data_IF_839874553156
#
_entry.id   IF_839874553156
#
_cell.length_a   1.000
_cell.length_b   1.000
_cell.length_c   1.000
_cell.angle_alpha   90.00
_cell.angle_beta   90.00
_cell.angle_gamma   90.00
#
_symmetry.space_group_name_H-M   'P 1'
#
loop_
_entity.id
_entity.type
_entity.pdbx_description
1 polymer ?
#
# COMPACT_ATOMS: atom_id res chain seq x y z
N UNK A 1 15.03 20.52 10.62
CA UNK A 1 15.10 18.76 10.86
C UNK A 1 15.74 18.82 11.32
N UNK A 2 14.89 17.42 12.78
CA UNK A 2 15.66 17.07 13.84
C UNK A 2 16.15 15.95 14.04
N UNK A 3 17.72 15.78 14.98
CA UNK A 3 18.34 14.74 14.65
C UNK A 3 17.88 13.39 14.54
N UNK A 4 16.51 13.33 15.40
CA UNK A 4 15.74 11.93 14.96
C UNK A 4 15.52 11.56 13.69
N UNK A 5 14.85 13.11 13.00
CA UNK A 5 14.35 12.76 11.66
C UNK A 5 15.45 12.57 10.83
N UNK A 6 16.61 13.07 10.88
CA UNK A 6 18.19 12.98 10.12
C UNK A 6 18.65 11.46 10.49
N UNK A 7 18.67 10.81 11.57
CA UNK A 7 18.74 9.60 11.49
C UNK A 7 18.39 8.79 10.99
N UNK A 8 16.82 8.75 11.00
CA UNK A 8 16.02 7.88 10.54
C UNK A 8 15.98 7.62 8.87
N UNK A 9 16.14 8.78 8.25
CA UNK A 9 16.79 9.20 6.82
C UNK A 9 18.14 8.43 6.54
N UNK A 10 19.05 8.59 7.47
CA UNK A 10 20.76 7.98 6.70
C UNK A 10 20.08 6.72 7.22
N UNK A 11 19.82 6.05 7.60
CA UNK A 11 19.37 4.79 7.66
C UNK A 11 18.50 4.09 7.15
N UNK A 12 17.31 4.78 6.25
CA UNK A 12 16.99 4.06 5.06
C UNK A 12 17.20 4.42 3.94
N UNK A 13 17.99 5.47 3.63
CA UNK A 13 18.91 5.94 2.29
C UNK A 13 20.34 4.83 2.15
N UNK A 14 20.91 4.73 3.40
CA UNK A 14 21.62 3.43 3.56
C UNK A 14 21.03 1.97 3.06
N UNK A 15 19.95 1.78 3.58
CA UNK A 15 19.71 0.25 3.67
C UNK A 15 18.60 -0.30 1.96
N UNK A 16 17.87 1.45 1.76
CA UNK A 16 16.78 1.41 1.26
C UNK A 16 15.49 1.08 1.91
N UNK A 17 15.33 -0.21 2.64
CA UNK A 17 13.96 -0.10 3.51
C UNK A 17 14.68 -1.23 5.06
N UNK A 18 13.71 -0.57 6.03
CA UNK A 18 14.08 -1.06 7.31
C UNK A 18 12.49 -1.13 7.86
N UNK A 19 12.21 -2.47 8.72
CA UNK A 19 11.09 -2.67 9.53
C UNK A 19 11.61 -1.89 10.69
N UNK A 20 9.78 -1.88 11.07
CA UNK A 20 10.02 -0.34 12.58
C UNK A 20 10.40 -1.14 13.27
N UNK A 21 10.70 -2.66 13.58
CA UNK A 21 11.61 -3.24 15.01
C UNK A 21 12.44 -2.90 14.97
N UNK A 22 13.73 -2.47 13.30
CA UNK A 22 14.78 -2.77 13.34
C UNK A 22 15.26 -1.41 13.58
N UNK A 23 14.58 -0.46 12.97
CA UNK A 23 14.48 1.42 12.79
C UNK A 23 14.42 1.70 14.37
N UNK A 24 13.37 1.35 14.86
CA UNK A 24 13.16 0.90 17.02
C UNK A 24 14.60 0.51 17.45
N UNK A 25 15.38 -0.73 17.40
CA UNK A 25 15.94 -1.13 18.32
C UNK A 25 17.51 -0.40 17.93
N UNK A 26 17.58 0.16 16.46
CA UNK A 26 18.57 1.25 16.48
C UNK A 26 18.37 2.46 17.37
N UNK A 27 17.73 3.27 16.53
CA UNK A 27 16.83 4.58 17.41
C UNK A 27 16.92 4.58 18.92
N UNK A 28 16.37 3.93 19.10
CA UNK A 28 15.37 4.09 20.53
C UNK A 28 16.48 2.95 21.86
N UNK A 29 16.58 1.80 20.96
CA UNK A 29 17.34 0.83 21.95
C UNK A 29 18.87 0.92 22.03
N UNK A 30 19.41 1.33 20.84
CA UNK A 30 20.69 0.88 21.08
C UNK A 30 21.11 2.62 20.94
N UNK A 31 21.10 3.64 20.23
CA UNK A 31 21.51 4.62 20.51
C UNK A 31 20.74 6.03 21.28
N UNK A 32 19.68 5.53 21.71
CA UNK A 32 19.00 6.13 22.99
C UNK A 32 18.70 7.13 22.55
N UNK A 33 18.36 7.90 20.97
CA UNK A 33 18.27 9.20 21.15
C UNK A 33 16.92 10.08 21.20
N UNK A 34 15.67 9.14 21.10
CA UNK A 34 14.39 9.79 22.04
C UNK A 34 13.62 8.56 22.53
N UNK A 35 12.89 8.53 23.21
CA UNK A 35 12.03 7.49 24.47
C UNK A 35 11.06 7.12 23.02
N UNK A 36 10.14 5.80 22.60
CA UNK A 36 9.87 5.09 21.83
C UNK A 36 8.39 6.19 21.69
N UNK A 37 7.53 6.81 21.89
CA UNK A 37 6.24 7.52 22.06
C UNK A 37 6.82 8.83 20.90
N UNK A 38 8.25 9.39 21.15
CA UNK A 38 8.83 10.13 20.24
C UNK A 38 9.08 9.90 18.94
N UNK A 39 9.79 8.33 19.02
CA UNK A 39 9.91 8.05 17.94
C UNK A 39 8.48 7.51 16.49
N UNK A 40 7.93 6.62 17.35
CA UNK A 40 6.20 6.66 16.43
C UNK A 40 5.90 7.81 15.88
N UNK A 41 5.32 9.40 16.98
CA UNK A 41 5.51 10.28 16.36
C UNK A 41 6.23 11.10 15.02
N UNK A 42 7.38 10.91 15.45
CA UNK A 42 8.44 11.13 14.20
C UNK A 42 7.86 10.21 13.32
N UNK A 43 8.06 9.17 12.95
CA UNK A 43 8.07 8.16 11.96
C UNK A 43 6.58 8.35 11.30
N UNK A 44 5.56 9.11 12.11
CA UNK A 44 4.17 9.16 11.39
C UNK A 44 4.08 10.93 10.95
N UNK A 45 4.70 11.94 11.50
CA UNK A 45 4.95 13.12 10.90
C UNK A 45 5.90 12.99 9.65
N UNK A 46 6.61 12.21 9.45
CA UNK A 46 7.40 11.97 8.73
C UNK A 46 7.02 11.15 7.58
N UNK A 47 6.12 10.34 7.70
CA UNK A 47 4.91 9.35 6.21
C UNK A 47 3.85 10.89 6.17
N UNK A 48 3.26 11.65 6.71
CA UNK A 48 2.51 12.45 6.51
C UNK A 48 3.26 13.29 5.63
N UNK A 49 4.13 13.82 5.91
CA UNK A 49 5.33 15.04 5.33
C UNK A 49 5.87 14.47 4.10
N UNK A 50 5.39 13.18 3.35
CA UNK A 50 5.60 12.04 2.61
C UNK A 50 7.32 12.66 2.38
N UNK A 51 8.24 12.54 3.39
CA UNK A 51 9.67 11.97 3.57
C UNK A 51 9.99 10.31 3.45
N UNK A 52 9.01 9.60 3.87
CA UNK A 52 9.00 8.32 4.50
C UNK A 52 7.94 7.94 3.56
N UNK A 53 8.19 6.39 2.90
CA UNK A 53 6.93 5.88 2.77
C UNK A 53 6.85 4.97 3.59
N UNK A 54 5.60 4.86 4.45
CA UNK A 54 4.77 3.67 5.55
C UNK A 54 4.42 2.89 4.46
N UNK A 55 4.73 1.44 4.71
CA UNK A 55 4.16 0.23 4.50
C UNK A 55 3.74 -0.28 5.03
N UNK A 56 2.34 -1.33 5.43
CA UNK A 56 1.84 -1.89 6.06
C UNK A 56 1.66 -3.33 5.63
N UNK A 57 2.15 -4.20 5.52
CA UNK A 57 2.13 -6.20 5.13
C UNK A 57 2.26 -6.74 6.35
N UNK A 58 0.61 -6.92 6.29
CA UNK A 58 -0.08 -7.96 7.55
C UNK A 58 0.33 -7.96 8.95
N UNK A 59 1.08 -8.30 9.65
CA UNK A 59 1.84 -7.85 10.94
C UNK A 59 3.31 -7.03 10.95
N UNK A 60 3.68 -6.57 10.26
CA UNK A 60 4.99 -6.08 9.64
C UNK A 60 4.66 -4.22 9.09
N UNK A 61 5.66 -3.48 9.53
CA UNK A 61 5.44 -2.28 9.15
C UNK A 61 6.77 -2.20 8.90
N UNK A 62 6.90 -1.81 6.92
CA UNK A 62 8.12 -0.94 6.37
C UNK A 62 8.42 0.09 5.91
N UNK A 63 9.20 0.77 6.65
CA UNK A 63 9.41 1.86 6.08
C UNK A 63 10.71 2.29 4.72
N UNK A 64 10.45 2.79 3.76
CA UNK A 64 10.89 3.50 2.35
C UNK A 64 11.53 4.52 2.67
N UNK A 65 12.54 4.96 1.65
CA UNK A 65 13.08 6.24 1.79
C UNK A 65 12.20 6.73 0.23
N UNK A 66 11.59 8.37 0.53
CA UNK A 66 9.91 8.05 -0.46
C UNK A 66 11.15 8.79 -1.92
N UNK A 67 12.24 8.88 -2.09
CA UNK A 67 13.45 9.10 -3.50
C UNK A 67 13.77 8.61 -3.63
N UNK A 68 14.39 7.10 -2.60
CA UNK A 68 14.48 5.99 -3.11
C UNK A 68 13.57 4.89 -3.63
N UNK A 69 12.38 4.84 -3.00
CA UNK A 69 11.98 4.08 -3.61
C UNK A 69 10.68 4.51 -4.84
N UNK A 70 10.86 5.88 -5.18
CA UNK A 70 10.37 6.05 -6.51
C UNK A 70 11.41 6.00 -7.67
N UNK A 71 12.67 6.35 -7.52
CA UNK A 71 14.12 5.51 -8.08
C UNK A 71 14.84 4.93 -7.99
N UNK A 72 14.55 3.87 -7.17
CA UNK A 72 15.57 2.41 -7.22
C UNK A 72 14.80 1.43 -7.46
N UNK A 73 14.98 0.53 -8.63
CA UNK A 73 14.02 -0.50 -9.32
C UNK A 73 14.37 -1.52 -8.16
N UNK A 74 14.92 -1.74 -7.46
CA UNK A 74 14.77 -2.85 -6.49
C UNK A 74 14.00 -2.50 -5.43
N UNK A 75 13.86 -1.36 -4.67
CA UNK A 75 13.19 -1.15 -3.53
C UNK A 75 11.45 -1.16 -3.81
N UNK A 76 11.31 -0.74 -5.18
CA UNK A 76 9.81 -0.91 -5.52
C UNK A 76 9.44 -2.14 -6.19
N UNK A 77 10.34 -3.44 -6.84
CA UNK A 77 10.12 -4.55 -6.60
C UNK A 77 10.03 -5.13 -5.84
N UNK A 78 10.84 -5.04 -4.91
CA UNK A 78 10.68 -5.41 -3.40
C UNK A 78 9.45 -5.35 -3.10
N UNK A 79 9.04 -3.86 -2.95
CA UNK A 79 7.57 -4.00 -2.34
C UNK A 79 6.90 -4.75 -3.16
N UNK A 80 6.17 -4.93 -4.38
CA UNK A 80 5.66 -5.43 -5.15
C UNK A 80 5.30 -7.30 -4.81
N UNK A 81 6.51 -7.36 -4.87
CA UNK A 81 6.94 -9.10 -4.15
C UNK A 81 6.20 -9.02 -2.97
N UNK A 82 6.70 -8.19 -1.96
CA UNK A 82 6.23 -8.69 -1.27
C UNK A 82 4.78 -8.31 -0.72
N UNK A 83 3.93 -7.39 -1.51
CA UNK A 83 2.55 -7.04 -1.67
C UNK A 83 2.05 -8.56 -2.17
N UNK A 84 2.23 -8.76 -3.01
CA UNK A 84 1.93 -10.20 -3.89
C UNK A 84 1.64 -11.57 -3.64
N UNK A 85 3.29 -11.64 -2.56
CA UNK A 85 3.21 -12.47 -1.47
C UNK A 85 2.17 -13.07 -0.58
N UNK A 86 1.86 -11.73 0.39
CA UNK A 86 0.88 -11.79 1.05
C UNK A 86 -0.30 -12.06 0.18
N UNK A 87 -0.43 -10.99 -0.55
CA UNK A 87 -2.17 -11.35 -1.19
C UNK A 87 -2.19 -12.85 -1.63
N UNK A 88 -1.33 -13.71 -2.20
CA UNK A 88 -1.41 -14.98 -2.31
C UNK A 88 -1.67 -16.08 -1.32
N UNK A 89 -0.89 -15.37 -0.14
CA UNK A 89 -0.86 -16.42 0.96
C UNK A 89 -2.51 -15.99 1.48
N UNK A 90 -2.68 -15.19 1.70
CA UNK A 90 -4.23 -14.74 1.46
C UNK A 90 -5.59 -15.53 0.92
N UNK A 91 -5.32 -15.53 -0.54
CA UNK A 91 -6.06 -16.10 -1.08
C UNK A 91 -6.07 -17.70 -0.97
N UNK A 92 -5.02 -18.41 -0.68
CA UNK A 92 -4.72 -19.66 -1.10
C UNK A 92 -5.27 -20.16 0.83
N UNK A 93 -5.28 -19.27 1.44
CA UNK A 93 -6.16 -19.70 3.16
C UNK A 93 -7.60 -19.21 2.95
N UNK A 94 -8.07 -18.33 2.12
CA UNK A 94 -9.13 -18.03 1.67
C UNK A 94 -10.10 -19.47 1.51
N UNK A 95 -9.60 -19.61 -0.01
CA UNK A 95 -9.88 -20.75 -0.37
C UNK A 95 -10.02 -22.58 0.41
N UNK A 96 -9.14 -22.49 1.55
CA UNK A 96 -9.28 -23.56 2.37
C UNK A 96 -10.15 -23.67 3.17
N UNK A 97 -11.14 -22.33 3.55
CA UNK A 97 -12.21 -22.46 4.12
C UNK A 97 -13.17 -21.80 3.53
N UNK A 98 -13.64 -21.44 2.25
CA UNK A 98 -14.26 -21.45 1.43
C UNK A 98 -15.87 -21.72 1.56
N UNK A 99 -16.27 -22.91 1.96
CA UNK A 99 -17.23 -23.10 2.21
C UNK A 99 -18.17 -23.13 4.18
N UNK A 100 -17.19 -22.75 4.14
CA UNK A 100 -17.47 -21.98 6.09
C UNK A 100 -17.67 -20.75 6.13
N UNK A 101 -17.30 -20.13 4.99
CA UNK A 101 -17.62 -18.95 5.05
C UNK A 101 -18.91 -17.98 4.46
N UNK A 102 -19.63 -16.95 4.62
CA UNK A 102 -20.72 -16.97 4.90
C UNK A 102 -20.84 -15.69 3.63
N UNK A 103 -21.82 -15.51 3.21
CA UNK A 103 -22.10 -14.45 1.91
C UNK A 103 -21.29 -13.14 1.97
N UNK A 104 -21.06 -12.61 3.32
CA UNK A 104 -20.83 -11.53 3.45
C UNK A 104 -19.23 -11.69 3.66
N UNK A 105 -18.64 -12.49 4.57
CA UNK A 105 -16.98 -12.86 4.54
C UNK A 105 -16.89 -13.19 3.45
N UNK A 106 -17.24 -13.80 2.04
CA UNK A 106 -17.01 -14.02 0.87
C UNK A 106 -16.59 -12.48 -0.08
N UNK A 107 -17.65 -11.80 0.36
CA UNK A 107 -17.87 -10.29 -0.35
C UNK A 107 -16.22 -9.86 0.03
N UNK A 108 -16.36 -9.66 1.52
CA UNK A 108 -15.50 -8.59 2.05
C UNK A 108 -13.69 -9.45 1.68
N UNK A 109 -13.42 -10.65 1.51
CA UNK A 109 -12.43 -10.94 1.06
C UNK A 109 -12.39 -10.46 -0.51
N UNK A 110 -13.08 -11.52 -1.32
CA UNK A 110 -12.65 -10.67 -3.33
C UNK A 110 -12.76 -9.16 -3.28
N UNK A 111 -13.62 -8.32 -2.25
CA UNK A 111 -13.32 -6.79 -2.35
C UNK A 111 -11.98 -6.78 -2.21
N UNK A 112 -11.08 -6.95 -1.20
CA UNK A 112 -9.60 -7.08 -0.90
C UNK A 112 -8.84 -7.24 -1.48
N UNK A 113 -9.06 -8.68 -2.14
CA UNK A 113 -8.32 -8.97 -3.07
C UNK A 113 -8.35 -8.38 -4.32
N UNK A 114 -9.42 -7.51 -4.91
CA UNK A 114 -9.05 -6.94 -6.11
C UNK A 114 -8.81 -5.99 -5.70
N UNK A 115 -9.42 -5.03 -4.33
CA UNK A 115 -8.33 -4.17 -3.81
C UNK A 115 -7.08 -3.95 -3.71
N UNK A 116 -6.61 -4.98 -3.35
CA UNK A 116 -5.11 -5.33 -3.75
C UNK A 116 -4.71 -5.45 -4.96
N UNK A 117 -5.15 -6.13 -5.99
CA UNK A 117 -4.71 -5.94 -7.92
C UNK A 117 -4.60 -4.39 -7.86
N UNK A 118 -5.94 -3.82 -8.12
CA UNK A 118 -6.36 -2.39 -8.12
C UNK A 118 -5.07 -1.60 -7.54
N UNK A 119 -4.45 -1.43 -6.46
CA UNK A 119 -3.66 -0.72 -5.70
C UNK A 119 -2.33 -0.99 -6.52
N UNK A 120 -1.94 -2.46 -6.77
CA UNK A 120 -0.84 -2.52 -7.39
C UNK A 120 -0.35 -1.86 -8.59
N UNK A 121 -1.58 -2.17 -9.80
CA UNK A 121 -1.43 -1.76 -11.05
C UNK A 121 -1.60 -0.28 -10.67
N UNK A 122 -2.19 0.48 -9.93
CA UNK A 122 -2.45 2.03 -9.73
C UNK A 122 -0.68 2.57 -9.72
N UNK A 123 -0.13 1.69 -8.44
CA UNK A 123 1.11 1.98 -8.12
C UNK A 123 1.95 1.92 -9.29
N UNK A 124 2.08 0.64 -10.02
CA UNK A 124 2.84 0.63 -11.29
C UNK A 124 2.31 2.03 -12.48
N UNK A 125 1.34 2.33 -12.60
CA UNK A 125 0.85 3.65 -13.58
C UNK A 125 1.96 4.69 -12.88
N UNK A 126 1.57 4.74 -11.57
CA UNK A 126 1.86 6.26 -11.14
C UNK A 126 3.91 5.94 -10.88
N UNK A 127 4.04 5.21 -11.07
CA UNK A 127 6.01 5.05 -10.79
C UNK A 127 6.16 5.06 -12.44
N UNK A 128 5.25 4.53 -13.21
CA UNK A 128 6.21 4.44 -14.76
C UNK A 128 5.46 6.02 -15.24
N UNK A 129 4.82 6.68 -14.69
CA UNK A 129 4.31 8.44 -15.09
C UNK A 129 5.43 8.89 -14.48
N UNK A 130 5.94 9.06 -13.12
CA UNK A 130 7.23 9.84 -12.76
C UNK A 130 8.69 9.51 -13.47
N UNK A 131 8.24 8.27 -14.36
CA UNK A 131 9.75 7.98 -15.23
C UNK A 131 9.76 8.81 -16.37
N UNK A 132 8.79 10.06 -16.35
CA UNK A 132 8.71 10.50 -17.75
C UNK A 132 9.66 11.68 -17.76
N UNK A 133 10.87 11.83 -16.97
CA UNK A 133 12.14 12.54 -17.26
C UNK A 133 13.43 11.49 -17.25
N UNK A 134 13.73 10.45 -16.56
CA UNK A 134 15.07 9.46 -16.21
C UNK A 134 14.62 8.14 -17.21
N UNK A 135 16.09 7.93 -17.37
CA UNK A 135 15.99 6.55 -18.04
C UNK A 135 15.99 5.09 -17.50
N UNK A 136 15.88 5.39 -15.99
CA UNK A 136 15.33 3.98 -15.25
C UNK A 136 14.37 3.33 -15.59
N UNK A 137 14.78 1.89 -15.81
CA UNK A 137 13.80 1.07 -15.21
C UNK A 137 13.15 0.84 -13.95
N UNK A 138 11.98 1.29 -13.68
CA UNK A 138 11.13 1.15 -12.05
C UNK A 138 10.76 0.33 -11.82
N UNK A 139 9.86 -0.87 -12.71
CA UNK A 139 9.31 -2.10 -12.52
C UNK A 139 10.11 -3.29 -13.48
N UNK A 140 10.19 -4.14 -13.15
CA UNK A 140 10.70 -5.13 -14.01
C UNK A 140 9.34 -5.86 -14.52
N UNK A 141 9.89 -5.99 -15.64
CA UNK A 141 8.63 -6.89 -16.65
C UNK A 141 8.21 -8.42 -16.12
N UNK A 142 8.72 -9.07 -15.22
CA UNK A 142 8.64 -10.01 -14.37
C UNK A 142 7.32 -9.77 -13.55
N UNK A 143 7.96 -8.68 -12.71
CA UNK A 143 6.53 -8.21 -11.59
C UNK A 143 5.20 -7.53 -12.45
N UNK A 144 5.52 -7.01 -13.52
CA UNK A 144 3.87 -6.39 -14.37
C UNK A 144 3.39 -8.25 -14.56
N UNK A 145 4.41 -9.26 -15.09
CA UNK A 145 3.44 -10.13 -15.37
C UNK A 145 3.01 -11.13 -14.18
N UNK A 146 3.80 -11.02 -12.99
CA UNK A 146 3.68 -11.63 -11.57
C UNK A 146 1.69 -10.92 -11.00
N UNK A 147 1.62 -9.71 -11.71
CA UNK A 147 0.79 -8.51 -11.23
C UNK A 147 -0.50 -9.25 -11.85
N UNK A 148 -0.13 -9.59 -13.25
CA UNK A 148 -1.23 -9.77 -14.33
C UNK A 148 -1.56 -11.40 -14.19
N UNK A 149 -0.36 -12.16 -13.64
CA UNK A 149 -1.03 -13.66 -13.64
C UNK A 149 -1.71 -13.88 -12.34
N UNK A 150 -1.50 -12.87 -11.08
CA UNK A 150 -2.26 -12.84 -9.83
C UNK A 150 -4.00 -12.10 -9.81
N UNK A 151 -3.41 -11.50 -11.08
CA UNK A 151 -5.44 -10.61 -11.00
C UNK A 151 -6.19 -11.97 -11.96
N UNK A 152 -5.52 -12.57 -12.85
CA UNK A 152 -5.79 -13.78 -13.62
C UNK A 152 -6.52 -14.91 -12.59
N UNK A 153 -5.33 -15.21 -11.72
CA UNK A 153 -6.00 -16.24 -10.60
C UNK A 153 -7.53 -16.06 -9.82
N UNK A 154 -6.85 -14.71 -9.32
CA UNK A 154 -8.50 -14.39 -8.32
C UNK A 154 -9.45 -14.19 -9.18
N UNK A 155 -9.27 -14.01 -10.59
CA UNK A 155 -11.02 -14.14 -11.58
C UNK A 155 -11.69 -15.45 -11.51
N UNK A 156 -10.30 -16.11 -11.89
CA UNK A 156 -10.81 -17.59 -12.02
C UNK A 156 -11.37 -18.17 -10.69
N UNK A 157 -10.01 -17.99 -10.11
CA UNK A 157 -10.81 -19.05 -7.95
C UNK A 157 -12.00 -17.66 -7.48
N UNK A 158 -12.48 -16.83 -7.85
CA UNK A 158 -13.58 -16.46 -7.45
C UNK A 158 -14.84 -16.36 -8.10
N UNK A 159 -14.76 -17.08 -9.58
CA UNK A 159 -15.67 -16.60 -10.37
C UNK A 159 -16.85 -17.19 -9.84
N UNK A 160 -17.30 -18.34 -9.81
CA UNK A 160 -18.23 -18.96 -9.13
C UNK A 160 -18.88 -18.17 -7.77
N UNK A 161 -18.25 -17.42 -6.81
CA UNK A 161 -18.99 -16.93 -5.55
C UNK A 161 -19.07 -15.24 -6.26
N UNK A 162 -18.06 -14.81 -7.38
CA UNK A 162 -18.67 -13.94 -8.16
C UNK A 162 -20.04 -13.53 -8.48
N UNK A 163 -20.22 -15.05 -9.10
CA UNK A 163 -21.88 -15.12 -9.70
C UNK A 163 -23.24 -15.33 -9.08
N UNK A 164 -22.58 -15.36 -7.79
CA UNK A 164 -23.43 -15.83 -6.56
C UNK A 164 -24.00 -14.29 -6.34
N UNK A 165 -25.45 -14.24 -6.22
CA UNK A 165 -26.34 -12.60 -6.12
C UNK A 165 -26.21 -11.96 -5.38
N UNK A 166 -26.10 -13.07 -3.92
CA UNK A 166 -25.95 -12.20 -2.68
C UNK A 166 -24.63 -11.31 -2.36
N UNK A 167 -23.65 -12.51 -2.65
CA UNK A 167 -22.05 -11.90 -2.68
C UNK A 167 -21.58 -10.68 -3.66
N UNK A 168 -22.44 -10.95 -4.80
CA UNK A 168 -21.83 -9.58 -5.46
C UNK A 168 -22.96 -8.24 -5.38
N UNK A 169 -23.84 -8.82 -4.94
CA UNK A 169 -24.38 -7.30 -4.92
C UNK A 169 -23.91 -6.49 -3.58
N UNK A 170 -23.01 -7.07 -2.55
CA UNK A 170 -22.51 -7.03 -1.20
C UNK A 170 -21.39 -6.36 -1.90
N UNK A 171 -20.69 -6.76 -2.87
CA UNK A 171 -19.38 -6.58 -3.58
C UNK A 171 -19.72 -4.94 -4.11
N UNK A 172 -20.90 -5.02 -5.03
CA UNK A 172 -21.18 -3.22 -5.29
C UNK A 172 -21.45 -2.36 -4.80
N UNK A 173 -21.94 -2.84 -3.66
CA UNK A 173 -22.60 -2.04 -2.62
C UNK A 173 -21.26 -1.21 -2.08
N UNK A 174 -20.22 -2.33 -1.66
CA UNK A 174 -19.02 -1.67 -1.15
C UNK A 174 -18.35 -1.16 -2.10
N UNK A 175 -18.53 -0.88 -3.40
CA UNK A 175 -17.63 -0.19 -4.11
C UNK A 175 -18.20 1.20 -4.33
N UNK A 176 -19.66 1.11 -4.32
CA UNK A 176 -20.37 1.86 -4.69
C UNK A 176 -20.61 3.37 -3.45
N UNK A 177 -20.43 2.82 -2.28
CA UNK A 177 -19.95 3.93 -1.00
C UNK A 177 -18.61 4.30 -1.27
N UNK A 178 -17.43 3.59 -1.32
CA UNK A 178 -16.16 4.17 -1.70
C UNK A 178 -16.04 5.22 -2.81
N UNK A 179 -16.52 4.99 -4.02
CA UNK A 179 -16.53 6.08 -4.77
C UNK A 179 -17.58 7.31 -4.45
N UNK A 180 -18.54 7.06 -4.11
CA UNK A 180 -19.21 8.07 -3.32
C UNK A 180 -18.66 9.17 -2.13
N UNK A 181 -17.81 8.11 -1.44
CA UNK A 181 -17.08 8.94 -0.17
C UNK A 181 -15.57 9.82 -0.72
N UNK A 182 -15.08 9.28 -2.00
CA UNK A 182 -14.01 9.95 -2.27
C UNK A 182 -14.75 11.55 -3.43
N UNK A 183 -16.10 10.79 -4.21
CA UNK A 183 -16.48 11.85 -4.64
C UNK A 183 -16.80 13.43 -4.08
N UNK A 184 -17.44 13.05 -3.00
CA UNK A 184 -17.97 13.63 -1.49
C UNK A 184 -16.52 14.40 -1.28
N UNK A 185 -15.89 14.24 -1.06
CA UNK A 185 -14.29 14.06 -0.53
C UNK A 185 -13.60 15.57 -1.53
N UNK A 186 -13.65 15.25 -2.54
CA UNK A 186 -13.29 15.99 -3.30
C UNK A 186 -13.94 17.24 -4.01
N UNK A 187 -15.14 17.42 -3.81
CA UNK A 187 -15.98 18.34 -3.72
C UNK A 187 -15.59 19.38 -2.75
N UNK A 188 -15.75 18.74 -1.51
CA UNK A 188 -15.09 19.57 -0.67
C UNK A 188 -14.06 20.03 -0.57
N UNK A 189 -12.61 19.91 -1.30
CA UNK A 189 -11.38 20.47 -1.14
C UNK A 189 -11.78 21.42 -2.31
N UNK A 190 -12.57 21.07 -2.97
CA UNK A 190 -12.99 22.17 -4.73
C UNK A 190 -13.65 23.53 -3.86
N UNK A 191 -14.84 22.99 -3.37
CA UNK A 191 -15.36 24.11 -2.51
C UNK A 191 -14.74 24.90 -1.63
N UNK A 192 -13.63 24.50 -1.06
CA UNK A 192 -12.56 25.35 0.18
C UNK A 192 -11.70 26.35 -0.30
N UNK A 193 -11.49 25.40 -1.40
CA UNK A 193 -10.83 26.55 -2.58
C UNK A 193 -11.46 27.77 -3.35
N UNK A 194 -12.74 27.34 -3.54
CA UNK A 194 -13.41 28.31 -4.21
C UNK A 194 -13.77 29.48 -2.56
N UNK A 195 -13.72 29.32 -1.75
CA UNK A 195 -13.78 30.04 -0.82
C UNK A 195 -12.86 31.16 -0.28
N UNK A 196 -11.85 30.12 -0.64
CA UNK A 196 -10.72 30.96 -0.09
C UNK A 196 -10.13 32.01 -1.57
N UNK A 197 -10.86 31.83 -2.74
CA UNK A 197 -10.12 32.59 -3.57
C UNK A 197 -11.67 34.07 -3.58
N UNK A 198 -12.69 34.26 -2.95
CA UNK A 198 -13.40 34.89 -2.81
C UNK A 198 -13.02 35.54 -2.06
N UNK A 199 -12.16 35.41 -0.87
CA UNK A 199 -12.06 36.10 0.09
C UNK A 199 -10.29 37.09 -0.11
#
# INVERSE_FOLDING_TARGET
MSHVENKIGELLKKHGRMRHSELKKIVVEQEKMCAKRTFDKTLERMNDSAKIFRNQTAKQVVYYELSDFSFKQDNANKFFELQLKTSKQSLDKFLQYESELTDEQKAEFIFHLYGCIDYLKQMNLLLEALKGSKKSKIISDKIKKDIKDFSIQVTKKCESMMLDVNVNSIIMTKKGREFSFGLARTHKIIDSLQEIKVN
#
